data_IF_023690547784
#
_entry.id   IF_023690547784
#
_cell.length_a   1.000
_cell.length_b   1.000
_cell.length_c   1.000
_cell.angle_alpha   90.00
_cell.angle_beta   90.00
_cell.angle_gamma   90.00
#
_symmetry.space_group_name_H-M   'P 1'
#
loop_
_entity.id
_entity.type
_entity.pdbx_description
1 polymer ?
#
# COMPACT_ATOMS: atom_id res chain seq x y z
N UNK A 1 -11.55 -5.77 37.00
CA UNK A 1 -11.85 -5.60 35.39
C UNK A 1 -11.25 -3.81 34.40
N UNK A 2 -10.47 -4.89 34.12
CA UNK A 2 -9.62 -3.88 33.59
C UNK A 2 -9.70 -3.31 32.35
N UNK A 3 -9.79 -2.33 31.52
CA UNK A 3 -9.58 -1.95 30.10
C UNK A 3 -8.10 -1.96 29.38
N UNK A 4 -8.35 -2.84 28.44
CA UNK A 4 -6.77 -2.88 27.91
C UNK A 4 -7.15 -1.99 26.85
N UNK A 5 -7.49 -1.12 26.35
CA UNK A 5 -6.93 -0.15 25.34
C UNK A 5 -5.83 -0.42 24.97
N UNK A 6 -6.16 -1.37 23.54
CA UNK A 6 -4.64 -1.22 22.62
C UNK A 6 -4.84 -0.16 21.65
N UNK A 7 -3.81 1.20 21.72
CA UNK A 7 -3.56 1.47 21.17
C UNK A 7 -2.71 0.97 19.20
N UNK A 8 -3.08 1.35 18.41
CA UNK A 8 -2.75 1.27 16.97
C UNK A 8 -1.70 1.23 16.37
N UNK A 9 -0.50 1.46 17.56
CA UNK A 9 1.21 1.70 17.11
C UNK A 9 1.62 0.96 18.22
N UNK A 10 1.75 -0.39 17.42
CA UNK A 10 2.84 -1.49 18.29
C UNK A 10 2.91 -2.70 16.80
N UNK A 11 4.11 -3.66 16.73
CA UNK A 11 5.53 -2.77 16.60
C UNK A 11 5.75 -3.93 15.14
N UNK A 12 5.97 -3.17 14.39
CA UNK A 12 6.74 -3.79 13.04
C UNK A 12 7.91 -3.66 13.47
N UNK A 13 8.87 -5.02 13.88
CA UNK A 13 9.97 -4.77 14.57
C UNK A 13 11.33 -4.70 13.34
N UNK A 14 11.67 -3.50 13.92
CA UNK A 14 12.94 -2.51 12.77
C UNK A 14 14.03 -3.33 13.08
N UNK A 15 14.67 -3.94 12.46
CA UNK A 15 16.30 -4.97 12.38
C UNK A 15 16.50 -4.38 10.72
N UNK A 16 17.67 -2.98 10.81
CA UNK A 16 18.71 -2.81 10.05
C UNK A 16 18.52 -1.35 10.08
N UNK A 17 19.76 -0.84 10.53
CA UNK A 17 20.53 0.39 10.53
C UNK A 17 20.72 0.24 9.32
N UNK A 18 20.06 1.77 8.48
CA UNK A 18 20.23 2.45 6.89
C UNK A 18 19.23 2.01 6.11
N UNK A 19 17.99 2.49 5.83
CA UNK A 19 17.57 3.63 5.39
C UNK A 19 16.09 4.26 6.03
N UNK A 20 16.37 5.96 6.20
CA UNK A 20 15.16 6.63 6.42
C UNK A 20 14.11 6.89 5.31
N UNK A 21 13.36 5.80 4.92
CA UNK A 21 13.00 6.02 4.06
C UNK A 21 11.34 4.71 4.27
N UNK A 22 10.73 5.84 5.03
CA UNK A 22 9.49 5.09 5.59
C UNK A 22 8.49 5.14 4.31
N UNK A 23 8.45 4.58 3.45
CA UNK A 23 7.64 4.40 2.78
C UNK A 23 6.02 4.14 2.99
N UNK A 24 5.19 4.98 2.36
CA UNK A 24 3.58 4.84 2.78
C UNK A 24 3.50 3.30 2.40
N UNK A 25 2.68 2.35 3.05
CA UNK A 25 2.32 1.13 2.58
C UNK A 25 0.91 1.53 1.68
N UNK A 26 0.70 0.93 0.51
CA UNK A 26 -0.55 0.67 -0.40
C UNK A 26 -0.84 -0.85 -0.20
N UNK A 27 -0.44 -1.50 -0.37
CA UNK A 27 -0.77 -2.61 -0.53
C UNK A 27 -0.04 -3.81 0.83
N UNK A 28 -1.23 -4.33 2.05
CA UNK A 28 -0.17 -4.70 3.17
C UNK A 28 0.07 -6.40 3.04
N UNK A 29 -0.62 -6.74 1.76
CA UNK A 29 -0.90 -8.09 1.98
C UNK A 29 0.37 -8.86 1.09
N UNK A 30 0.97 -7.69 -0.05
CA UNK A 30 2.22 -8.09 -0.83
C UNK A 30 3.14 -6.53 -0.35
N UNK A 31 3.17 -6.29 0.57
CA UNK A 31 3.98 -4.82 1.16
C UNK A 31 4.18 -4.08 -0.40
N UNK A 32 3.19 -3.79 -1.07
CA UNK A 32 3.56 -2.92 -2.21
C UNK A 32 4.03 -1.67 -1.27
N UNK A 33 4.11 -0.18 -2.02
CA UNK A 33 4.23 1.48 -1.06
C UNK A 33 3.84 2.19 -2.22
N UNK A 34 3.46 3.51 -2.14
CA UNK A 34 3.18 4.53 -3.01
C UNK A 34 4.99 4.59 -4.08
N UNK A 35 6.15 4.42 -3.04
CA UNK A 35 7.12 4.58 -4.29
C UNK A 35 7.53 3.13 -4.87
N UNK A 36 7.01 2.30 -4.75
CA UNK A 36 7.34 0.80 -5.66
C UNK A 36 5.92 1.42 -6.89
N UNK A 37 4.56 1.90 -6.29
CA UNK A 37 4.05 2.00 -7.69
C UNK A 37 4.45 3.40 -8.92
N UNK A 38 5.23 4.08 -7.99
CA UNK A 38 5.70 4.97 -9.02
C UNK A 38 6.74 5.02 -9.75
N UNK A 39 7.65 4.06 -9.28
CA UNK A 39 8.88 3.41 -9.61
C UNK A 39 8.43 2.46 -11.07
N UNK A 40 7.61 1.23 -10.87
CA UNK A 40 6.55 0.88 -11.23
C UNK A 40 5.74 1.41 -12.71
N UNK A 41 5.14 2.20 -12.70
CA UNK A 41 4.56 3.38 -13.44
C UNK A 41 6.11 4.32 -14.10
N UNK A 42 6.90 4.25 -13.76
CA UNK A 42 7.96 5.07 -14.33
C UNK A 42 9.30 3.81 -15.54
N UNK A 43 9.04 2.85 -14.94
CA UNK A 43 9.72 1.42 -15.64
C UNK A 43 9.02 1.38 -16.81
N UNK A 44 7.87 1.12 -16.59
CA UNK A 44 6.68 0.17 -17.64
C UNK A 44 6.01 1.47 -18.67
N UNK A 45 6.41 2.70 -18.64
CA UNK A 45 5.83 3.41 -19.66
C UNK A 45 4.14 3.91 -19.08
N UNK A 46 3.74 4.08 -17.76
CA UNK A 46 2.82 4.68 -17.62
C UNK A 46 2.02 3.24 -17.32
N UNK A 47 2.70 2.18 -17.78
CA UNK A 47 1.53 0.62 -17.41
C UNK A 47 2.08 0.20 -15.64
N UNK A 48 1.12 -0.26 -14.77
CA UNK A 48 1.59 -0.64 -13.51
C UNK A 48 1.57 -2.17 -13.43
N UNK A 49 2.47 -2.92 -13.42
CA UNK A 49 2.79 -4.09 -13.57
C UNK A 49 2.28 -4.47 -12.45
N UNK A 50 2.90 -3.72 -11.00
CA UNK A 50 2.03 -4.45 -9.56
C UNK A 50 0.71 -4.03 -9.82
N UNK A 51 -0.12 -3.55 -10.59
CA UNK A 51 -1.30 -3.38 -10.36
C UNK A 51 -2.28 -4.62 -10.58
N UNK A 52 -1.41 -5.22 -11.56
CA UNK A 52 -1.49 -5.96 -12.38
C UNK A 52 -1.52 -7.25 -11.92
N UNK A 53 -0.43 -7.90 -11.06
CA UNK A 53 -0.33 -8.54 -9.97
C UNK A 53 -1.00 -8.61 -9.17
N UNK A 54 -1.00 -7.91 -8.60
CA UNK A 54 -1.96 -7.72 -7.29
C UNK A 54 -3.76 -7.76 -7.50
N UNK A 55 -4.15 -7.08 -8.51
CA UNK A 55 -5.69 -8.04 -9.30
C UNK A 55 -5.41 -9.54 -9.36
N UNK A 56 -4.35 -9.62 -10.34
CA UNK A 56 -4.23 -11.57 -10.31
C UNK A 56 -4.03 -12.37 -9.07
N UNK A 57 -3.30 -12.11 -8.11
CA UNK A 57 -3.31 -12.65 -7.13
C UNK A 57 -4.83 -12.43 -6.15
N UNK A 58 -5.49 -11.16 -5.82
CA UNK A 58 -6.75 -10.70 -5.27
C UNK A 58 -7.93 -12.22 -5.69
N UNK A 59 -7.74 -11.82 -7.49
CA UNK A 59 -8.80 -13.07 -8.30
C UNK A 59 -8.26 -14.62 -8.09
N UNK A 60 -6.88 -14.55 -7.14
CA UNK A 60 -7.20 -15.82 -6.99
C UNK A 60 -7.29 -16.27 -5.49
N UNK A 61 -7.54 -15.11 -4.60
CA UNK A 61 -8.23 -15.28 -3.39
C UNK A 61 -6.62 -15.12 -2.64
N UNK A 62 -5.70 -15.05 -3.29
CA UNK A 62 -4.18 -14.85 -2.12
C UNK A 62 -3.94 -13.82 -1.31
N UNK A 63 -4.99 -13.04 -0.93
CA UNK A 63 -4.92 -12.41 -0.38
C UNK A 63 -5.88 -11.93 0.77
N UNK A 64 -5.22 -11.19 2.30
CA UNK A 64 -5.74 -11.09 3.10
C UNK A 64 -6.27 -9.99 3.57
N UNK A 65 -6.88 -8.93 2.70
CA UNK A 65 -7.16 -7.66 3.32
C UNK A 65 -7.95 -6.95 4.54
N UNK A 66 -9.12 -7.95 4.29
CA UNK A 66 -10.30 -7.70 5.80
C UNK A 66 -9.22 -7.72 7.02
N UNK A 67 -7.67 -8.90 7.08
CA UNK A 67 -7.17 -8.55 8.12
C UNK A 67 -5.81 -7.81 8.41
N UNK A 68 -5.24 -8.14 6.88
CA UNK A 68 -3.80 -6.84 6.57
C UNK A 68 -4.45 -5.32 6.64
N UNK A 69 -5.07 -5.23 6.29
CA UNK A 69 -5.28 -3.82 5.69
C UNK A 69 -6.33 -2.87 6.65
N UNK A 70 -5.78 -1.63 7.10
CA UNK A 70 -6.09 -1.14 8.38
C UNK A 70 -7.78 -0.74 7.96
N UNK A 71 -7.62 -0.36 6.84
CA UNK A 71 -9.46 -0.11 6.16
C UNK A 71 -10.60 -0.95 6.33
N UNK A 72 -10.06 -2.53 6.42
CA UNK A 72 -10.62 -3.63 6.13
C UNK A 72 -10.79 -4.02 4.47
N UNK A 73 -10.81 -2.96 3.37
CA UNK A 73 -10.79 -3.49 2.06
C UNK A 73 -9.99 -3.70 1.30
N UNK A 74 -10.16 -3.89 0.25
CA UNK A 74 -9.53 -4.54 -0.81
C UNK A 74 -8.08 -3.12 -0.97
N UNK A 75 -7.11 -3.44 -1.15
CA UNK A 75 -6.19 -2.55 -1.24
C UNK A 75 -6.36 -2.12 -2.68
N UNK A 76 -6.65 -2.55 -3.73
CA UNK A 76 -6.80 -2.48 -5.41
C UNK A 76 -8.02 -0.89 -5.42
N UNK A 77 -8.66 -0.62 -4.45
CA UNK A 77 -9.62 0.57 -4.39
C UNK A 77 -8.24 1.97 -4.27
N UNK A 78 -6.87 1.41 -3.53
CA UNK A 78 -5.85 2.76 -3.04
C UNK A 78 -5.10 2.54 -3.80
N UNK A 79 -4.56 1.54 -4.43
CA UNK A 79 -3.78 1.11 -5.54
C UNK A 79 -3.81 1.99 -6.80
N UNK A 80 -5.35 1.70 -7.31
CA UNK A 80 -6.25 2.39 -7.80
C UNK A 80 -5.91 4.01 -8.26
N UNK A 81 -6.24 4.65 -6.97
CA UNK A 81 -6.46 6.10 -6.54
C UNK A 81 -4.76 6.29 -6.91
N UNK A 82 -4.32 5.69 -6.11
CA UNK A 82 -2.64 6.27 -5.88
C UNK A 82 -2.11 6.59 -7.27
N UNK A 83 -2.48 5.56 -8.09
CA UNK A 83 -1.91 5.48 -9.33
C UNK A 83 -2.67 6.60 -10.48
N UNK A 84 -3.82 7.05 -10.22
CA UNK A 84 -4.76 8.03 -10.77
C UNK A 84 -4.03 9.34 -10.07
N UNK A 85 -3.59 9.80 -8.65
CA UNK A 85 -3.12 10.69 -8.63
C UNK A 85 -1.34 10.95 -8.86
N UNK A 86 -0.66 9.95 -10.08
CA UNK A 86 0.72 10.21 -10.60
C UNK A 86 0.48 10.38 -11.76
N UNK A 87 -1.05 10.42 -12.26
CA UNK A 87 -1.49 10.97 -13.87
C UNK A 87 -1.86 12.15 -13.67
N UNK A 88 -2.10 13.09 -12.32
CA UNK A 88 -2.82 13.81 -12.07
C UNK A 88 -1.53 15.10 -11.58
N UNK A 89 -1.77 16.55 -11.93
CA UNK A 89 -1.27 16.97 -11.04
C UNK A 89 -1.39 17.50 -10.29
N UNK A 90 -1.09 16.51 -8.48
CA UNK A 90 -2.18 16.87 -7.28
C UNK A 90 -2.59 18.12 -6.87
N UNK A 91 -4.12 18.19 -6.76
CA UNK A 91 -4.73 19.69 -6.12
C UNK A 91 -3.85 20.24 -4.79
N UNK A 92 -2.77 20.81 -4.92
CA UNK A 92 -2.62 21.21 -3.53
C UNK A 92 -3.61 21.83 -3.08
N UNK A 93 -4.14 21.29 -1.48
CA UNK A 93 -5.52 21.02 -0.54
C UNK A 93 -5.21 22.09 0.30
N UNK A 94 -5.52 23.56 -0.18
CA UNK A 94 -5.54 24.40 0.65
C UNK A 94 -5.77 24.69 2.02
#
# INVERSE_FOLDING_TARGET
MGEHTVDTDSVVTQVGLKATDKTTPVCFCFAHTVDALAADLAEHDGVSEIKAEIKAAVADSQCACEHLNPSGQCCLADVHRTLKGFAQPVPVQR
#
